data_IF_809115000752
#
_entry.id   IF_809115000752
#
_cell.length_a   1.000
_cell.length_b   1.000
_cell.length_c   1.000
_cell.angle_alpha   90.00
_cell.angle_beta   90.00
_cell.angle_gamma   90.00
#
_symmetry.space_group_name_H-M   'P 1'
#
loop_
_entity.id
_entity.type
_entity.pdbx_description
1 polymer ?
#
# COMPACT_ATOMS: atom_id res chain seq x y z
N UNK A 1 -15.51 -13.95 -2.07
CA UNK A 1 -14.72 -15.02 -1.51
C UNK A 1 -15.61 -16.58 -2.01
N UNK A 2 -14.65 -17.58 -1.77
CA UNK A 2 -15.41 -18.78 -1.65
C UNK A 2 -16.76 -19.10 -0.87
N UNK A 3 -17.70 -20.10 -1.44
CA UNK A 3 -18.43 -20.52 -0.47
C UNK A 3 -18.64 -21.83 0.04
N UNK A 4 -18.63 -21.62 1.42
CA UNK A 4 -18.30 -23.46 2.19
C UNK A 4 -19.48 -24.03 1.89
N UNK A 5 -18.70 -25.30 2.19
CA UNK A 5 -19.66 -26.56 2.19
C UNK A 5 -19.99 -26.93 3.42
N UNK A 6 -21.25 -27.38 3.78
CA UNK A 6 -21.99 -27.43 5.09
C UNK A 6 -22.86 -28.86 4.76
N UNK A 7 -23.29 -29.29 5.93
CA UNK A 7 -23.96 -30.88 6.44
C UNK A 7 -22.55 -31.55 6.39
N UNK A 8 -22.86 -32.54 6.80
CA UNK A 8 -22.01 -34.05 7.29
C UNK A 8 -22.04 -35.41 7.33
N UNK A 9 -22.04 -36.51 7.64
CA UNK A 9 -22.49 -37.71 7.78
C UNK A 9 -22.81 -37.61 9.28
N UNK A 10 -21.96 -36.49 10.48
CA UNK A 10 -22.31 -36.09 11.94
C UNK A 10 -23.64 -35.45 11.73
N UNK A 11 -23.50 -34.73 10.97
CA UNK A 11 -25.19 -34.09 10.96
C UNK A 11 -26.51 -34.22 10.86
N UNK A 12 -27.58 -33.86 11.58
CA UNK A 12 -28.48 -34.85 12.30
C UNK A 12 -29.70 -33.72 12.32
N UNK A 13 -30.86 -33.82 11.96
CA UNK A 13 -32.03 -33.62 12.88
C UNK A 13 -32.43 -35.02 13.67
N UNK A 14 -32.72 -34.35 15.19
CA UNK A 14 -32.96 -35.49 15.77
C UNK A 14 -34.41 -35.03 17.17
N UNK A 15 -35.07 -35.59 17.43
CA UNK A 15 -36.19 -35.30 18.56
C UNK A 15 -36.09 -36.58 19.42
N UNK A 16 -36.13 -36.42 20.65
CA UNK A 16 -36.99 -37.20 21.54
C UNK A 16 -37.15 -38.30 21.57
N UNK A 17 -36.61 -39.57 21.60
CA UNK A 17 -37.43 -40.82 21.69
C UNK A 17 -37.60 -41.27 23.18
N UNK A 18 -38.02 -42.44 23.36
CA UNK A 18 -38.69 -42.65 24.75
C UNK A 18 -37.91 -42.60 25.73
N UNK A 19 -38.14 -42.42 26.78
CA UNK A 19 -37.75 -42.30 28.32
C UNK A 19 -36.67 -43.28 28.23
N UNK A 20 -35.33 -43.61 28.39
CA UNK A 20 -34.64 -44.18 28.96
C UNK A 20 -33.98 -44.53 29.96
N UNK A 21 -34.01 -45.16 31.27
CA UNK A 21 -33.42 -45.11 32.39
C UNK A 21 -31.80 -46.17 32.14
N UNK A 22 -31.25 -46.02 32.54
CA UNK A 22 -30.04 -47.04 32.48
C UNK A 22 -28.72 -46.48 33.93
N UNK A 23 -28.64 -47.51 35.01
CA UNK A 23 -28.57 -47.21 36.23
C UNK A 23 -29.43 -46.40 37.00
N UNK A 24 -28.55 -44.99 37.46
CA UNK A 24 -29.32 -44.34 38.39
C UNK A 24 -29.75 -42.88 37.11
N UNK A 25 -29.39 -42.70 35.86
CA UNK A 25 -29.54 -42.21 34.62
C UNK A 25 -30.79 -42.38 33.97
N UNK A 26 -31.65 -41.54 34.06
CA UNK A 26 -32.86 -40.93 32.91
C UNK A 26 -32.69 -40.08 31.75
N UNK A 27 -32.60 -40.94 30.71
CA UNK A 27 -32.50 -39.63 29.53
C UNK A 27 -33.33 -39.81 28.54
N UNK A 28 -33.32 -39.38 27.36
CA UNK A 28 -34.00 -40.00 26.27
C UNK A 28 -33.31 -40.59 25.10
N UNK A 29 -33.70 -41.40 24.31
CA UNK A 29 -33.16 -42.03 23.20
C UNK A 29 -33.24 -41.10 21.96
N UNK A 30 -32.20 -41.13 21.14
CA UNK A 30 -32.07 -39.90 20.32
C UNK A 30 -32.77 -40.59 19.15
N UNK A 31 -33.88 -40.06 18.62
CA UNK A 31 -34.74 -40.09 17.38
C UNK A 31 -34.21 -39.44 16.01
N UNK A 32 -33.65 -40.05 15.39
CA UNK A 32 -33.62 -39.43 13.89
C UNK A 32 -34.63 -39.09 13.20
N UNK A 33 -34.78 -37.67 12.57
CA UNK A 33 -36.21 -37.55 12.23
C UNK A 33 -35.62 -37.10 10.56
N UNK A 34 -36.34 -38.10 9.63
CA UNK A 34 -35.82 -38.12 8.32
C UNK A 34 -37.43 -36.93 7.69
N UNK A 35 -37.23 -36.40 6.26
CA UNK A 35 -37.58 -35.65 5.35
C UNK A 35 -38.12 -34.45 6.52
N UNK A 36 -36.85 -33.95 7.11
CA UNK A 36 -37.55 -32.75 7.93
C UNK A 36 -36.81 -31.84 7.16
N UNK A 37 -37.66 -30.10 6.73
CA UNK A 37 -37.14 -29.47 6.03
C UNK A 37 -36.19 -28.23 7.46
N UNK A 38 -34.71 -28.23 6.85
CA UNK A 38 -33.96 -26.84 7.79
C UNK A 38 -33.49 -25.81 6.79
N UNK A 39 -33.72 -24.73 8.00
CA UNK A 39 -33.41 -23.48 7.59
C UNK A 39 -32.68 -22.86 7.84
N UNK A 40 -31.13 -22.17 7.06
CA UNK A 40 -30.62 -21.43 8.05
C UNK A 40 -30.21 -19.94 8.18
N UNK A 41 -29.56 -19.63 9.35
CA UNK A 41 -29.69 -18.29 9.99
C UNK A 41 -28.47 -18.10 10.31
N UNK A 42 -28.20 -16.38 10.18
CA UNK A 42 -26.97 -15.83 10.65
C UNK A 42 -26.79 -15.98 12.20
N UNK A 43 -27.87 -16.46 13.01
CA UNK A 43 -27.85 -15.98 14.27
C UNK A 43 -28.83 -17.26 15.32
N UNK A 44 -28.19 -17.30 16.57
CA UNK A 44 -28.78 -18.66 17.06
C UNK A 44 -29.93 -17.90 17.53
N UNK A 45 -30.66 -16.94 17.83
CA UNK A 45 -32.13 -16.39 18.32
C UNK A 45 -31.82 -14.78 17.60
N UNK A 46 -32.75 -14.83 17.03
CA UNK A 46 -33.34 -13.23 16.08
C UNK A 46 -32.08 -13.54 14.82
N UNK A 47 -32.53 -12.70 14.26
CA UNK A 47 -31.48 -12.62 12.67
C UNK A 47 -32.35 -13.04 11.81
N UNK A 48 -30.92 -13.09 10.51
CA UNK A 48 -31.91 -13.11 8.74
C UNK A 48 -31.91 -14.90 8.82
N UNK A 49 -32.48 -15.28 7.99
CA UNK A 49 -32.63 -16.44 7.68
C UNK A 49 -31.85 -16.15 6.02
N UNK A 50 -30.79 -17.40 5.68
CA UNK A 50 -29.90 -17.24 4.81
C UNK A 50 -31.35 -17.95 3.62
N UNK A 51 -31.15 -17.55 2.63
CA UNK A 51 -32.00 -17.68 1.27
C UNK A 51 -30.77 -18.19 0.27
N UNK A 52 -29.49 -17.54 -0.07
CA UNK A 52 -28.64 -17.79 -1.11
C UNK A 52 -27.83 -18.89 -1.11
N UNK A 53 -28.47 -19.96 -0.64
CA UNK A 53 -28.17 -21.38 -0.67
C UNK A 53 -27.68 -22.40 -1.79
N UNK A 54 -27.37 -22.74 -1.92
CA UNK A 54 -26.78 -23.69 -3.26
C UNK A 54 -27.01 -25.12 -2.80
N UNK A 55 -27.21 -26.11 -3.95
CA UNK A 55 -27.26 -27.20 -3.91
C UNK A 55 -25.72 -27.70 -4.14
N UNK A 56 -25.08 -29.06 -4.05
CA UNK A 56 -23.96 -29.35 -4.68
C UNK A 56 -23.56 -29.14 -6.05
N UNK A 57 -25.06 -28.58 -6.72
CA UNK A 57 -25.25 -28.99 -8.39
C UNK A 57 -24.91 -27.15 -8.92
N UNK A 58 -25.04 -26.80 -7.50
CA UNK A 58 -24.80 -25.05 -7.63
C UNK A 58 -26.53 -24.42 -8.30
N UNK A 59 -27.36 -25.29 -8.10
CA UNK A 59 -28.80 -25.00 -8.08
C UNK A 59 -29.19 -24.02 -6.78
N UNK A 60 -30.02 -22.70 -6.54
CA UNK A 60 -30.20 -22.10 -5.75
C UNK A 60 -31.19 -22.99 -4.98
N UNK A 61 -31.42 -22.67 -3.37
CA UNK A 61 -31.95 -23.69 -2.45
C UNK A 61 -32.06 -22.80 -1.64
N UNK A 62 -33.45 -22.43 -0.18
CA UNK A 62 -33.99 -21.93 0.33
C UNK A 62 -33.66 -22.28 1.54
N UNK A 63 -33.59 -23.80 1.46
CA UNK A 63 -33.46 -24.81 2.79
C UNK A 63 -33.08 -26.48 2.15
N UNK A 64 -32.59 -27.00 2.95
CA UNK A 64 -32.37 -28.59 2.84
C UNK A 64 -33.45 -29.43 3.55
N UNK A 65 -33.66 -30.52 3.06
CA UNK A 65 -34.37 -31.24 3.55
C UNK A 65 -33.27 -32.37 4.09
N UNK A 66 -33.85 -32.98 5.18
CA UNK A 66 -32.65 -34.22 5.91
C UNK A 66 -33.20 -35.41 5.04
N UNK A 67 -32.03 -36.44 4.47
CA UNK A 67 -32.88 -37.63 4.40
C UNK A 67 -33.34 -39.07 4.64
N UNK A 68 -33.55 -40.11 4.20
CA UNK A 68 -34.37 -41.39 5.09
C UNK A 68 -33.35 -41.85 6.50
N UNK A 69 -32.33 -41.15 7.33
CA UNK A 69 -31.54 -41.59 8.42
C UNK A 69 -31.92 -39.83 9.01
N UNK A 70 -32.08 -39.20 8.91
CA UNK A 70 -32.91 -37.96 9.47
C UNK A 70 -31.13 -36.91 9.21
N UNK A 71 -30.24 -37.32 8.41
CA UNK A 71 -29.32 -36.35 8.10
C UNK A 71 -29.27 -35.46 6.95
N UNK A 72 -28.58 -34.42 7.51
CA UNK A 72 -28.26 -32.89 6.76
C UNK A 72 -27.30 -32.95 5.70
N UNK A 73 -28.21 -33.45 4.07
CA UNK A 73 -27.26 -33.28 2.86
C UNK A 73 -26.01 -32.38 3.10
N UNK A 74 -25.15 -32.58 2.05
CA UNK A 74 -24.23 -31.51 2.05
C UNK A 74 -24.75 -30.22 1.16
N UNK A 75 -24.76 -29.12 1.28
CA UNK A 75 -25.01 -27.91 0.57
C UNK A 75 -24.24 -26.86 0.41
N UNK A 76 -23.70 -26.08 -0.45
CA UNK A 76 -23.25 -24.86 -0.42
C UNK A 76 -23.88 -23.59 0.59
N UNK A 77 -23.48 -22.77 1.71
CA UNK A 77 -23.52 -21.94 2.11
C UNK A 77 -23.50 -20.93 1.26
N UNK A 78 -23.93 -19.05 2.25
CA UNK A 78 -23.95 -18.06 1.50
C UNK A 78 -22.18 -18.28 1.37
N UNK A 79 -22.07 -16.65 0.17
CA UNK A 79 -20.74 -16.15 -0.06
C UNK A 79 -19.60 -15.69 0.93
N UNK A 80 -18.57 -16.18 1.40
CA UNK A 80 -18.40 -15.87 3.04
C UNK A 80 -18.46 -16.46 4.29
N UNK A 81 -19.53 -16.75 4.19
CA UNK A 81 -20.17 -17.77 5.46
C UNK A 81 -19.72 -18.70 6.23
N UNK A 82 -19.22 -18.96 7.27
CA UNK A 82 -18.77 -19.95 7.45
C UNK A 82 -18.99 -20.60 8.93
N UNK A 83 -20.34 -20.09 9.30
CA UNK A 83 -21.24 -20.92 10.27
C UNK A 83 -22.62 -19.77 10.15
N UNK A 84 -23.31 -21.36 10.77
CA UNK A 84 -24.84 -21.21 9.93
C UNK A 84 -25.52 -22.05 11.10
N UNK A 85 -26.68 -21.40 11.64
CA UNK A 85 -27.60 -21.63 12.92
C UNK A 85 -28.74 -22.45 11.65
N UNK A 86 -28.66 -23.97 11.85
CA UNK A 86 -29.58 -24.79 11.73
C UNK A 86 -31.21 -24.43 12.26
N UNK A 87 -32.35 -24.43 11.79
CA UNK A 87 -33.47 -24.34 12.35
C UNK A 87 -34.43 -25.52 11.76
N UNK A 88 -34.42 -26.83 12.24
CA UNK A 88 -36.01 -27.91 12.09
C UNK A 88 -36.69 -27.81 12.86
N UNK A 89 -37.22 -26.57 13.53
CA UNK A 89 -38.97 -26.06 14.13
C UNK A 89 -38.41 -26.71 15.89
N UNK A 90 -36.67 -26.54 16.21
CA UNK A 90 -36.94 -26.05 17.91
C UNK A 90 -35.50 -25.00 17.86
N UNK A 91 -34.55 -25.22 19.13
CA UNK A 91 -33.83 -24.49 19.33
C UNK A 91 -32.90 -24.88 18.09
N UNK A 92 -32.20 -23.38 17.39
CA UNK A 92 -31.12 -23.34 16.29
C UNK A 92 -29.98 -23.70 17.36
N UNK A 93 -29.17 -24.51 16.28
CA UNK A 93 -27.86 -25.21 16.08
C UNK A 93 -27.06 -25.00 15.51
N UNK A 94 -25.98 -24.39 15.64
CA UNK A 94 -24.37 -24.00 14.80
C UNK A 94 -23.94 -25.64 14.21
N UNK A 95 -23.93 -24.62 12.99
CA UNK A 95 -23.19 -25.94 11.98
C UNK A 95 -21.81 -24.93 11.37
N UNK A 96 -20.89 -25.99 11.18
CA UNK A 96 -19.30 -25.68 10.56
C UNK A 96 -19.27 -26.15 9.26
N UNK A 97 -18.16 -25.80 8.19
CA UNK A 97 -18.10 -25.88 7.30
C UNK A 97 -17.29 -27.35 7.13
N UNK A 98 -17.45 -28.23 6.41
CA UNK A 98 -16.20 -29.74 6.26
C UNK A 98 -15.33 -29.36 4.99
N UNK A 99 -15.59 -28.14 4.50
CA UNK A 99 -14.48 -28.44 3.94
C UNK A 99 -13.15 -27.07 3.96
N UNK A 100 -12.97 -27.00 5.45
CA UNK A 100 -11.85 -26.08 5.65
C UNK A 100 -10.73 -26.45 5.47
N UNK A 101 -10.26 -27.37 4.71
CA UNK A 101 -9.04 -27.46 3.83
C UNK A 101 -8.96 -26.88 2.83
N UNK A 102 -9.78 -26.25 1.99
CA UNK A 102 -9.38 -25.46 0.96
C UNK A 102 -9.61 -23.98 1.19
N UNK A 103 -9.91 -23.60 2.47
CA UNK A 103 -9.79 -22.24 2.69
C UNK A 103 -8.09 -22.21 3.35
N UNK A 104 -7.63 -23.46 4.50
CA UNK A 104 -6.26 -23.14 4.82
C UNK A 104 -5.35 -23.14 3.77
N UNK A 105 -5.62 -24.08 2.82
CA UNK A 105 -5.18 -23.48 1.62
C UNK A 105 -5.16 -22.55 0.76
N UNK A 106 -5.76 -22.09 0.81
CA UNK A 106 -5.52 -20.30 -0.05
C UNK A 106 -5.65 -19.46 1.12
N UNK A 107 -5.42 -19.39 2.20
CA UNK A 107 -4.33 -18.69 3.11
C UNK A 107 -2.93 -19.24 3.03
N UNK A 108 -2.83 -20.07 3.17
CA UNK A 108 -1.45 -20.74 3.27
C UNK A 108 -0.73 -20.27 1.33
N UNK A 109 -1.18 -19.99 0.66
CA UNK A 109 -0.84 -19.62 -0.77
C UNK A 109 -0.57 -18.49 -0.70
N UNK A 110 -1.48 -17.54 0.10
CA UNK A 110 -1.52 -15.86 -0.25
C UNK A 110 -0.59 -15.44 1.22
N UNK A 111 -0.28 -16.19 2.31
CA UNK A 111 0.87 -15.89 3.53
C UNK A 111 2.12 -16.16 2.70
N UNK A 112 2.51 -17.18 1.46
CA UNK A 112 3.40 -17.54 1.18
C UNK A 112 3.72 -16.18 0.08
N UNK A 113 2.69 -15.64 -0.59
CA UNK A 113 2.97 -14.30 -1.55
C UNK A 113 3.51 -13.54 -0.80
N UNK A 114 2.77 -12.96 0.12
CA UNK A 114 2.87 -11.97 1.01
C UNK A 114 4.73 -12.28 1.82
N UNK A 115 4.91 -13.13 2.06
CA UNK A 115 6.44 -13.57 2.60
C UNK A 115 7.39 -13.34 0.95
N UNK A 116 6.92 -13.65 -0.16
CA UNK A 116 7.52 -13.26 -1.09
C UNK A 116 7.78 -11.94 -1.16
N UNK A 117 6.66 -11.18 -1.22
CA UNK A 117 6.95 -9.92 -1.67
C UNK A 117 7.46 -9.23 -0.37
N UNK A 118 7.59 -9.56 0.63
CA UNK A 118 8.35 -9.13 1.97
C UNK A 118 9.69 -9.32 1.61
N UNK A 119 10.28 -10.43 1.12
CA UNK A 119 11.66 -10.70 1.00
C UNK A 119 11.76 -10.17 -0.02
N UNK A 120 11.16 -9.42 -1.05
CA UNK A 120 11.79 -8.82 -2.39
C UNK A 120 11.89 -6.92 -1.72
N UNK A 121 11.85 -6.90 -0.82
CA UNK A 121 11.34 -5.11 -0.74
C UNK A 121 13.30 -5.16 -0.50
N UNK A 122 13.26 -3.80 -0.88
CA UNK A 122 14.86 -3.07 -0.91
C UNK A 122 15.01 -3.18 0.50
N UNK A 123 16.64 -3.41 1.17
CA UNK A 123 16.44 -3.30 2.63
C UNK A 123 16.27 -1.92 3.00
N UNK A 124 16.34 -0.96 2.38
CA UNK A 124 16.08 0.64 3.02
C UNK A 124 14.72 0.55 3.70
N UNK A 125 13.32 -0.34 2.92
CA UNK A 125 12.29 -0.54 3.12
C UNK A 125 12.33 -0.91 4.74
N UNK A 126 12.86 -1.73 5.08
CA UNK A 126 12.81 -2.50 6.21
C UNK A 126 13.90 -2.30 7.47
N UNK A 127 14.77 -1.09 7.30
CA UNK A 127 15.93 -0.61 8.18
C UNK A 127 15.68 1.31 7.96
N UNK A 128 14.82 1.69 7.07
CA UNK A 128 14.79 2.96 7.22
C UNK A 128 16.26 4.03 7.06
N UNK A 129 17.11 3.14 6.51
CA UNK A 129 18.03 3.75 6.69
C UNK A 129 18.71 4.08 5.18
N UNK A 130 18.97 5.63 4.59
CA UNK A 130 19.81 5.33 3.29
C UNK A 130 20.63 5.39 3.14
N UNK A 131 21.86 4.62 4.13
CA UNK A 131 22.67 4.11 4.06
C UNK A 131 22.56 2.95 3.40
N UNK A 132 21.42 2.05 3.03
CA UNK A 132 21.09 1.00 2.38
C UNK A 132 20.36 1.17 0.50
N UNK A 133 20.82 2.39 0.32
CA UNK A 133 20.43 2.61 -1.02
C UNK A 133 21.83 1.74 -1.52
N UNK A 134 21.00 1.72 -3.10
CA UNK A 134 22.34 1.68 -3.85
C UNK A 134 22.34 2.03 -5.40
N UNK A 135 22.97 2.66 -5.79
CA UNK A 135 23.13 3.18 -7.18
C UNK A 135 22.86 4.42 -6.80
N UNK A 136 23.30 5.05 -5.51
CA UNK A 136 23.33 6.66 -5.38
C UNK A 136 23.45 7.67 -6.12
N UNK A 137 23.33 8.69 -6.59
CA UNK A 137 24.04 9.95 -7.50
C UNK A 137 25.60 10.34 -6.71
N UNK A 138 26.41 10.36 -7.27
CA UNK A 138 27.79 11.02 -6.69
C UNK A 138 27.41 12.52 -6.69
N UNK A 139 27.43 13.20 -5.23
CA UNK A 139 27.40 14.16 -4.25
C UNK A 139 28.55 14.78 -4.88
N UNK A 140 28.37 16.55 -5.54
CA UNK A 140 29.71 17.23 -5.67
C UNK A 140 30.15 17.36 -4.06
N UNK A 141 31.49 17.78 -3.99
CA UNK A 141 32.30 18.23 -2.89
C UNK A 141 31.17 19.68 -2.03
N UNK A 142 30.62 20.31 -2.45
CA UNK A 142 30.23 21.65 -2.18
C UNK A 142 28.63 21.01 -1.34
N UNK A 143 27.78 19.90 -1.90
CA UNK A 143 26.84 19.42 -1.28
C UNK A 143 27.25 18.86 0.41
N UNK A 144 28.51 18.05 0.46
CA UNK A 144 28.73 18.07 1.68
C UNK A 144 29.31 18.72 3.11
N UNK A 145 30.63 19.80 2.13
CA UNK A 145 31.04 20.56 2.87
C UNK A 145 30.43 21.67 3.04
N UNK A 146 29.34 22.44 2.29
CA UNK A 146 28.82 23.97 2.29
C UNK A 146 29.63 24.56 2.04
N UNK A 147 30.67 24.64 1.20
CA UNK A 147 31.92 25.57 1.02
C UNK A 147 31.76 26.11 -0.44
N UNK A 148 31.62 27.19 -0.32
CA UNK A 148 31.88 27.85 -2.40
C UNK A 148 32.93 27.65 -2.64
N UNK A 149 34.25 26.91 -1.77
CA UNK A 149 35.71 26.71 -2.28
C UNK A 149 35.40 25.39 -3.51
N UNK A 150 34.43 24.77 -2.85
CA UNK A 150 34.37 23.34 -3.53
C UNK A 150 33.79 23.09 -4.76
N UNK A 151 33.44 24.09 -5.24
CA UNK A 151 32.91 24.89 -6.65
C UNK A 151 33.65 24.85 -7.87
N UNK A 152 33.92 23.81 -8.65
CA UNK A 152 34.69 23.87 -9.71
C UNK A 152 34.48 24.94 -10.81
N UNK A 153 35.06 25.86 -11.64
CA UNK A 153 34.79 26.77 -12.44
C UNK A 153 33.43 27.77 -11.84
N UNK A 154 33.29 28.28 -10.84
CA UNK A 154 32.97 29.14 -9.73
C UNK A 154 33.28 30.55 -10.47
N UNK A 155 32.59 31.78 -10.80
CA UNK A 155 32.60 32.19 -11.21
C UNK A 155 33.86 33.45 -10.08
N UNK A 156 34.75 33.89 -10.71
CA UNK A 156 35.88 34.67 -9.75
C UNK A 156 34.89 35.96 -9.07
N UNK A 157 35.58 35.78 -7.64
CA UNK A 157 34.80 36.62 -6.51
C UNK A 157 34.80 38.02 -7.12
N UNK A 158 33.62 39.04 -7.03
CA UNK A 158 33.52 40.41 -7.31
C UNK A 158 34.10 40.91 -7.98
N UNK A 159 33.76 41.96 -8.38
CA UNK A 159 33.59 43.66 -9.44
C UNK A 159 34.69 43.96 -8.92
N UNK A 160 35.84 44.10 -9.74
CA UNK A 160 37.20 45.22 -9.38
C UNK A 160 36.93 46.32 -9.18
N UNK A 161 37.32 46.63 -7.73
CA UNK A 161 37.27 48.06 -8.22
C UNK A 161 38.38 49.00 -8.19
N UNK A 162 38.13 49.95 -9.63
CA UNK A 162 39.30 50.37 -10.08
C UNK A 162 39.36 52.43 -9.42
N UNK A 163 40.20 52.69 -8.61
CA UNK A 163 40.40 53.37 -7.76
C UNK A 163 41.33 54.83 -8.77
N UNK A 164 40.93 55.96 -8.74
CA UNK A 164 41.54 56.85 -9.41
C UNK A 164 42.98 57.32 -8.72
N UNK A 165 44.04 57.64 -9.23
CA UNK A 165 45.25 57.85 -8.71
C UNK A 165 46.08 59.34 -9.73
N UNK A 166 46.41 59.97 -8.84
CA UNK A 166 47.45 61.08 -9.37
C UNK A 166 46.67 61.97 -10.57
N UNK A 167 45.31 61.90 -11.05
CA UNK A 167 44.44 62.22 -12.03
C UNK A 167 43.90 61.40 -13.33
N UNK A 168 44.86 60.64 -12.83
CA UNK A 168 44.69 59.57 -14.12
C UNK A 168 43.99 57.94 -13.88
N UNK A 169 42.95 57.70 -14.61
CA UNK A 169 42.32 56.49 -14.76
C UNK A 169 44.08 55.41 -14.81
N UNK A 170 43.54 53.90 -14.11
CA UNK A 170 44.88 53.12 -14.47
C UNK A 170 44.04 52.57 -15.47
N UNK A 171 44.98 52.13 -16.39
CA UNK A 171 44.90 51.26 -17.58
C UNK A 171 44.78 49.25 -17.14
N UNK A 172 43.62 48.98 -17.37
CA UNK A 172 43.42 47.63 -17.20
C UNK A 172 44.59 46.49 -17.44
N UNK A 173 45.25 45.74 -16.94
CA UNK A 173 46.34 44.92 -16.97
C UNK A 173 45.59 43.76 -17.84
N UNK A 174 46.63 43.78 -19.02
CA UNK A 174 45.84 42.87 -20.87
C UNK A 174 46.16 41.36 -19.78
N UNK A 175 46.68 40.95 -18.69
CA UNK A 175 46.83 39.76 -18.21
C UNK A 175 46.80 40.00 -16.80
N UNK A 176 45.11 40.74 -16.62
CA UNK A 176 44.08 39.98 -15.45
C UNK A 176 43.70 39.26 -16.34
N UNK A 177 43.08 38.25 -15.08
CA UNK A 177 42.35 37.58 -15.72
C UNK A 177 40.72 37.26 -15.76
N UNK A 178 40.12 38.87 -16.05
CA UNK A 178 39.15 38.99 -16.31
C UNK A 178 38.60 40.20 -17.28
N UNK A 179 39.67 39.99 -18.18
CA UNK A 179 39.53 40.90 -19.32
C UNK A 179 38.41 40.86 -20.30
N UNK A 180 36.68 40.11 -19.75
CA UNK A 180 35.83 40.59 -19.88
C UNK A 180 34.38 40.60 -19.30
N UNK A 181 35.61 41.56 -17.61
CA UNK A 181 34.46 41.68 -16.77
C UNK A 181 33.67 43.03 -16.38
N UNK A 182 32.88 43.28 -15.92
CA UNK A 182 32.45 44.68 -15.78
C UNK A 182 33.26 45.13 -14.74
N UNK A 183 34.07 46.47 -14.47
CA UNK A 183 34.80 46.81 -13.23
C UNK A 183 33.58 47.47 -12.76
N UNK A 184 33.78 48.45 -11.39
CA UNK A 184 33.01 49.61 -10.70
C UNK A 184 34.05 50.66 -10.90
N UNK A 185 33.95 51.56 -11.50
CA UNK A 185 35.29 52.99 -11.20
C UNK A 185 34.43 53.79 -10.18
N UNK A 186 34.97 53.61 -9.26
CA UNK A 186 34.96 54.99 -7.97
C UNK A 186 35.74 55.97 -7.98
N UNK A 187 35.36 57.04 -7.99
CA UNK A 187 35.60 58.86 -8.64
C UNK A 187 34.37 59.56 -8.89
N UNK A 188 34.35 60.48 -8.84
CA UNK A 188 33.26 61.84 -9.98
C UNK A 188 33.90 61.27 -11.55
N UNK A 189 32.64 60.81 -11.69
CA UNK A 189 32.44 61.03 -13.25
C UNK A 189 33.00 61.76 -14.32
N UNK A 190 34.12 61.93 -15.18
CA UNK A 190 33.82 63.01 -15.90
C UNK A 190 32.34 63.12 -16.87
N UNK A 191 31.68 63.86 -16.87
CA UNK A 191 30.35 64.00 -17.35
C UNK A 191 30.27 64.25 -19.13
N UNK A 192 29.62 64.18 -19.50
CA UNK A 192 28.19 63.47 -19.87
C UNK A 192 27.91 62.09 -20.47
N UNK A 193 26.89 61.31 -20.24
CA UNK A 193 26.41 60.17 -20.96
C UNK A 193 25.85 60.48 -22.58
N UNK A 194 26.33 59.38 -23.41
CA UNK A 194 25.61 59.01 -24.31
C UNK A 194 25.71 57.08 -24.16
N UNK A 195 24.86 56.27 -23.46
CA UNK A 195 24.48 54.95 -24.07
C UNK A 195 25.06 54.31 -23.06
N UNK A 196 25.75 54.67 -21.79
CA UNK A 196 26.16 53.83 -20.57
C UNK A 196 26.97 52.45 -20.59
N UNK A 197 27.45 52.47 -22.02
CA UNK A 197 28.61 51.35 -22.14
C UNK A 197 30.20 51.95 -22.19
N UNK A 198 31.02 52.19 -21.81
CA UNK A 198 31.98 52.46 -21.72
C UNK A 198 33.24 51.93 -22.85
N UNK A 199 33.08 52.59 -23.48
CA UNK A 199 33.46 51.72 -25.23
C UNK A 199 35.39 51.37 -25.11
N UNK A 200 35.56 50.33 -25.68
CA UNK A 200 37.32 50.01 -25.70
C UNK A 200 38.17 50.75 -26.49
N UNK A 201 38.92 51.23 -26.12
CA UNK A 201 39.76 51.71 -26.96
C UNK A 201 40.20 51.49 -28.80
N UNK A 202 39.64 51.55 -30.01
CA UNK A 202 39.42 50.71 -31.24
C UNK A 202 38.30 50.27 -31.71
N UNK A 203 37.28 50.87 -31.09
CA UNK A 203 36.09 50.65 -32.38
C UNK A 203 35.87 51.74 -32.48
N UNK A 204 35.41 51.72 -34.23
CA UNK A 204 35.41 52.17 -35.20
C UNK A 204 33.87 52.99 -35.63
N UNK A 205 33.11 53.64 -34.16
CA UNK A 205 32.11 53.97 -34.37
C UNK A 205 31.90 55.64 -34.18
N UNK A 206 32.78 56.54 -34.71
CA UNK A 206 32.79 58.23 -34.74
C UNK A 206 33.32 58.36 -36.44
N UNK A 207 32.51 59.07 -37.17
CA UNK A 207 33.32 59.64 -38.34
C UNK A 207 33.79 60.82 -37.58
N UNK A 208 35.39 61.27 -38.41
CA UNK A 208 35.98 62.40 -38.12
C UNK A 208 35.41 63.61 -38.08
N UNK A 209 35.84 64.74 -37.89
CA UNK A 209 35.11 65.76 -37.46
C UNK A 209 34.57 66.50 -38.41
#
# INVERSE_FOLDING_TARGET
MARSRFGSVADYVVAPGDEVTVGDITGYATLLVPSTVVTFWSAPSEGSQYTDLLDLTSAAIGSVTTDATGAIPQFFGPEGVTLLYADAGGTRRAITPVDLGAGLAANTSAISAIQGTVAALAPVATSGSYTDLTETPALAAVATSGSYTDLTDAPAPGLQYVVKVGGSWPARSASAPDLGRPAVWMGPAPAPSYGGAYALDGDAWWPTP
#
